data_IF_942087105346
#
_entry.id   IF_942087105346
#
_cell.length_a   1.000
_cell.length_b   1.000
_cell.length_c   1.000
_cell.angle_alpha   90.00
_cell.angle_beta   90.00
_cell.angle_gamma   90.00
#
_symmetry.space_group_name_H-M   'P 1'
#
loop_
_entity.id
_entity.type
_entity.pdbx_description
1 polymer ?
#
# COMPACT_ATOMS: atom_id res chain seq x y z
N UNK A 1 10.54 4.90 0.68
CA UNK A 1 10.38 4.87 -0.93
C UNK A 1 9.33 4.33 -1.47
N UNK A 2 9.13 2.70 -0.99
CA UNK A 2 7.92 2.29 -2.09
C UNK A 2 6.66 2.80 -2.17
N UNK A 3 6.18 4.15 -1.63
CA UNK A 3 5.12 4.90 -1.61
C UNK A 3 5.60 5.64 -3.16
N UNK A 4 6.77 6.66 -2.60
CA UNK A 4 7.32 7.34 -4.24
C UNK A 4 7.61 6.79 -5.59
N UNK A 5 8.12 5.48 -5.42
CA UNK A 5 8.14 4.61 -6.76
C UNK A 5 6.62 4.65 -7.04
N UNK A 6 6.06 3.62 -6.16
CA UNK A 6 4.96 3.01 -6.88
C UNK A 6 3.93 4.74 -7.86
N UNK A 7 4.13 5.75 -6.86
CA UNK A 7 3.44 7.15 -7.25
C UNK A 7 3.99 7.76 -8.88
N UNK A 8 5.57 7.53 -9.14
CA UNK A 8 6.27 7.82 -9.91
C UNK A 8 5.92 6.79 -11.04
N UNK A 9 5.55 5.32 -10.87
CA UNK A 9 5.06 4.59 -12.07
C UNK A 9 3.56 5.01 -12.39
N UNK A 10 2.54 5.44 -11.40
CA UNK A 10 1.77 5.34 -11.95
C UNK A 10 1.39 7.15 -12.45
N UNK A 11 2.52 7.80 -12.08
CA UNK A 11 2.30 9.13 -12.84
C UNK A 11 3.02 8.75 -14.44
N UNK A 12 4.01 7.82 -14.78
CA UNK A 12 4.63 7.46 -15.67
C UNK A 12 3.28 6.42 -16.66
N UNK A 13 2.60 5.84 -16.16
CA UNK A 13 1.39 5.63 -16.50
C UNK A 13 0.21 6.14 -17.04
N UNK A 14 0.21 6.84 -16.59
CA UNK A 14 -0.93 8.22 -16.97
C UNK A 14 -0.37 9.95 -17.22
N UNK A 15 -0.01 9.80 -18.45
CA UNK A 15 0.60 11.02 -19.02
C UNK A 15 -0.45 11.57 -19.14
N UNK A 16 -1.36 12.07 -19.12
CA UNK A 16 -2.43 12.97 -19.53
C UNK A 16 -3.18 13.80 -18.08
N UNK A 17 -2.16 12.99 -16.96
CA UNK A 17 -2.36 13.59 -15.65
C UNK A 17 -3.73 13.48 -15.08
N UNK A 18 -4.33 12.64 -15.60
CA UNK A 18 -6.28 12.37 -15.26
C UNK A 18 -5.93 11.58 -13.88
N UNK A 19 -5.15 10.96 -12.91
CA UNK A 19 -5.15 10.74 -11.92
C UNK A 19 -5.39 9.27 -11.81
N UNK A 20 -6.00 8.54 -13.56
CA UNK A 20 -6.64 7.33 -13.65
C UNK A 20 -5.39 6.63 -14.18
N UNK A 21 -5.60 5.10 -13.40
CA UNK A 21 -5.51 4.08 -14.40
C UNK A 21 -5.78 3.05 -14.02
N UNK A 22 -5.67 2.27 -15.54
CA UNK A 22 -6.31 0.79 -15.83
C UNK A 22 -6.32 -0.18 -14.64
N UNK A 23 -7.19 -1.14 -14.53
CA UNK A 23 -7.09 -2.52 -13.42
C UNK A 23 -5.69 -3.45 -13.72
N UNK A 24 -5.39 -3.37 -14.80
CA UNK A 24 -4.26 -4.49 -15.86
C UNK A 24 -3.12 -3.81 -15.36
N UNK A 25 -2.59 -2.33 -15.30
CA UNK A 25 -1.87 -1.29 -15.08
C UNK A 25 -1.58 -1.36 -13.46
N UNK A 26 -2.48 -1.54 -12.65
CA UNK A 26 -2.45 -1.97 -11.28
C UNK A 26 -1.96 -3.35 -11.44
N UNK A 27 -2.17 -4.12 -11.81
CA UNK A 27 -2.10 -5.62 -11.11
C UNK A 27 -0.55 -5.61 -11.91
N UNK A 28 -0.47 -5.30 -13.27
CA UNK A 28 1.59 -5.19 -13.90
C UNK A 28 2.27 -4.49 -12.83
N UNK A 29 1.80 -3.36 -11.99
CA UNK A 29 2.76 -2.79 -11.69
C UNK A 29 3.06 -3.37 -10.35
N UNK A 30 1.62 -3.85 -9.48
CA UNK A 30 1.91 -4.62 -8.57
C UNK A 30 2.89 -6.39 -8.77
N UNK A 31 2.41 -6.47 -9.34
CA UNK A 31 3.78 -7.71 -9.80
C UNK A 31 4.79 -7.46 -9.91
N UNK A 32 5.21 -6.36 -10.59
CA UNK A 32 6.77 -6.23 -10.37
C UNK A 32 7.05 -5.82 -9.43
N UNK A 33 6.75 -5.73 -8.28
CA UNK A 33 7.37 -5.49 -6.74
C UNK A 33 7.23 -6.86 -5.82
N UNK A 34 6.74 -7.79 -6.97
CA UNK A 34 7.01 -9.40 -6.15
C UNK A 34 5.51 -9.78 -5.39
N UNK A 35 4.44 -8.45 -5.34
CA UNK A 35 2.92 -9.09 -4.91
C UNK A 35 2.23 -9.63 -5.53
N UNK A 36 1.92 -10.88 -5.37
CA UNK A 36 1.14 -11.99 -6.44
C UNK A 36 -0.36 -10.89 -6.33
N UNK A 37 -0.68 -10.90 -7.36
CA UNK A 37 -2.07 -10.25 -7.89
C UNK A 37 -2.89 -11.12 -8.98
N UNK A 38 -3.56 -11.48 -8.50
CA UNK A 38 -4.73 -12.11 -9.88
C UNK A 38 -5.95 -11.18 -10.02
N UNK A 39 -6.30 -11.23 -11.14
CA UNK A 39 -7.75 -10.26 -11.72
C UNK A 39 -8.92 -10.52 -10.56
N UNK A 40 -8.91 -12.01 -9.73
CA UNK A 40 -9.65 -12.33 -8.97
C UNK A 40 -9.67 -11.54 -7.53
N UNK A 41 -8.43 -11.70 -7.30
CA UNK A 41 -7.90 -11.21 -5.70
C UNK A 41 -8.15 -9.84 -6.01
N UNK A 42 -7.76 -9.04 -7.19
CA UNK A 42 -8.14 -7.40 -7.05
C UNK A 42 -8.70 -6.99 -6.98
N UNK A 43 -10.32 -7.86 -7.71
CA UNK A 43 -11.22 -7.29 -7.95
C UNK A 43 -12.31 -6.97 -5.51
N UNK A 44 -12.07 -7.92 -5.65
CA UNK A 44 -12.18 -8.48 -3.92
C UNK A 44 -11.54 -7.51 -3.21
N UNK A 45 -9.96 -7.02 -3.50
CA UNK A 45 -9.16 -6.19 -2.63
C UNK A 45 -9.85 -4.67 -2.93
N UNK A 46 -9.95 -4.25 -3.73
CA UNK A 46 -10.60 -3.10 -4.04
C UNK A 46 -11.82 -2.53 -4.00
N UNK A 47 -12.67 -3.53 -3.78
CA UNK A 47 -13.82 -3.47 -3.11
C UNK A 47 -13.77 -3.43 -1.64
N UNK A 48 -13.02 -4.73 -1.08
CA UNK A 48 -12.62 -4.04 0.31
C UNK A 48 -12.41 -2.92 1.13
N UNK A 49 -11.35 -2.39 0.26
CA UNK A 49 -10.80 -1.20 0.46
C UNK A 49 -11.83 0.18 -0.19
N UNK A 50 -12.86 0.06 -0.47
CA UNK A 50 -13.35 1.14 -0.90
C UNK A 50 -12.75 1.69 -2.00
N UNK A 51 -12.39 1.48 -3.14
CA UNK A 51 -11.25 1.92 -4.15
C UNK A 51 -12.24 2.40 -4.93
N UNK A 52 -12.27 4.01 -5.82
CA UNK A 52 -12.76 4.66 -6.54
C UNK A 52 -12.70 3.97 -7.94
N UNK A 53 -14.03 3.11 -8.47
CA UNK A 53 -13.95 2.13 -9.84
C UNK A 53 -14.46 3.41 -10.46
N UNK A 54 -13.71 4.20 -12.01
CA UNK A 54 -14.29 4.57 -12.81
C UNK A 54 -14.37 3.61 -13.81
N UNK A 55 -14.99 4.33 -15.05
CA UNK A 55 -14.94 3.39 -16.60
C UNK A 55 -14.70 4.47 -17.44
N UNK A 56 -13.29 4.09 -18.14
CA UNK A 56 -12.97 5.09 -19.35
C UNK A 56 -13.93 4.95 -20.61
N UNK A 57 -13.27 5.62 -21.73
CA UNK A 57 -13.83 5.81 -22.86
C UNK A 57 -13.92 4.30 -23.42
N UNK A 58 -13.09 3.29 -22.95
CA UNK A 58 -12.87 1.99 -23.71
C UNK A 58 -13.96 1.39 -22.85
N UNK A 59 -14.28 1.75 -21.80
CA UNK A 59 -15.35 0.82 -21.10
C UNK A 59 -14.85 -0.10 -20.01
N UNK A 60 -13.37 0.20 -19.71
CA UNK A 60 -12.43 -0.31 -18.72
C UNK A 60 -12.33 -0.08 -17.86
N UNK A 61 -12.48 -0.66 -16.74
CA UNK A 61 -12.37 -0.19 -15.04
C UNK A 61 -10.90 0.59 -14.99
N UNK A 62 -11.51 1.51 -14.58
CA UNK A 62 -10.15 2.49 -14.19
C UNK A 62 -10.06 3.30 -12.13
N UNK A 63 -8.71 3.19 -11.69
CA UNK A 63 -8.97 3.65 -10.40
C UNK A 63 -8.07 4.89 -10.28
N UNK A 64 -8.78 5.29 -9.36
CA UNK A 64 -7.85 6.66 -8.59
C UNK A 64 -6.69 6.08 -7.95
N UNK A 65 -5.27 6.06 -8.62
CA UNK A 65 -4.49 5.51 -7.96
C UNK A 65 -4.06 6.52 -6.76
N UNK A 66 -4.22 7.85 -7.00
CA UNK A 66 -4.24 9.02 -5.69
C UNK A 66 -4.68 8.79 -4.45
N UNK A 67 -5.92 8.38 -4.59
CA UNK A 67 -7.17 7.59 -3.51
C UNK A 67 -6.88 6.02 -3.06
N UNK A 68 -6.27 5.50 -3.68
CA UNK A 68 -5.87 4.35 -3.54
C UNK A 68 -4.23 4.59 -2.66
N UNK A 69 -3.44 5.01 -3.14
CA UNK A 69 -2.44 5.55 -2.46
C UNK A 69 -2.64 6.34 -1.30
N UNK A 70 -3.17 7.52 -1.08
CA UNK A 70 -3.58 7.69 0.24
C UNK A 70 -4.32 6.59 1.31
N UNK A 71 -4.76 6.20 0.81
CA UNK A 71 -5.19 4.68 1.63
C UNK A 71 -4.31 4.02 2.28
N UNK A 72 -3.06 3.61 2.16
CA UNK A 72 -1.70 3.54 2.17
C UNK A 72 -0.74 4.40 3.01
N UNK A 73 -1.08 5.76 3.18
CA UNK A 73 -0.87 6.99 3.98
C UNK A 73 -1.03 7.36 5.03
N UNK A 74 -2.66 7.25 5.00
CA UNK A 74 -3.22 7.10 6.24
C UNK A 74 -2.86 6.86 7.82
N UNK A 75 -2.06 7.10 8.61
CA UNK A 75 -1.33 7.08 9.33
C UNK A 75 -2.89 7.03 10.57
N UNK A 76 -3.53 7.19 10.72
CA UNK A 76 -4.72 7.43 12.07
C UNK A 76 -4.31 5.81 12.73
N UNK A 77 -4.68 6.11 14.47
CA UNK A 77 -5.30 5.18 14.53
C UNK A 77 -6.33 3.59 14.00
N UNK A 78 -6.97 4.25 12.87
CA UNK A 78 -8.08 3.84 12.26
C UNK A 78 -7.45 3.21 10.84
N UNK A 79 -5.95 3.43 10.59
CA UNK A 79 -5.22 3.14 9.16
C UNK A 79 -5.13 1.69 8.78
N UNK A 80 -5.31 1.61 7.79
CA UNK A 80 -4.84 0.03 7.43
C UNK A 80 -3.57 -0.32 7.95
N UNK A 81 -2.58 0.59 8.28
CA UNK A 81 -1.15 0.40 8.68
C UNK A 81 -1.52 -0.05 10.29
N UNK A 82 -2.14 0.57 10.91
CA UNK A 82 -2.36 0.92 12.32
C UNK A 82 -2.93 -0.36 12.77
N UNK A 83 -3.71 -1.13 11.98
CA UNK A 83 -4.83 -2.56 12.09
C UNK A 83 -3.29 -3.66 11.39
N UNK A 84 -3.08 -3.11 10.53
CA UNK A 84 -1.91 -4.33 10.13
C UNK A 84 -0.55 -4.55 11.18
N UNK A 85 -0.09 -3.53 12.33
CA UNK A 85 0.58 -3.27 13.12
C UNK A 85 -0.16 -4.30 14.24
N UNK A 86 -0.95 -3.99 14.69
CA UNK A 86 -1.90 -4.30 15.35
C UNK A 86 -1.93 -5.99 15.11
N UNK A 87 -2.48 -6.03 14.11
CA UNK A 87 -2.65 -7.85 13.90
C UNK A 87 -1.30 -8.79 13.75
N UNK A 88 -0.20 -8.13 13.92
CA UNK A 88 1.20 -8.61 13.67
C UNK A 88 1.58 -8.82 15.47
N UNK A 89 1.06 -7.78 16.12
CA UNK A 89 0.95 -8.00 17.19
C UNK A 89 0.43 -9.21 18.05
N UNK A 90 -0.38 -9.64 17.30
CA UNK A 90 -1.04 -11.15 17.78
C UNK A 90 -0.56 -12.25 17.77
N UNK A 91 -0.38 -13.23 18.46
CA UNK A 91 -0.18 -14.52 17.83
C UNK A 91 -1.27 -15.10 16.88
N UNK A 92 -0.06 -15.65 15.68
CA UNK A 92 -1.26 -15.94 14.79
C UNK A 92 -2.06 -17.09 14.54
N UNK A 93 -3.55 -16.81 15.20
CA UNK A 93 -4.58 -18.06 15.22
C UNK A 93 -4.90 -18.08 14.22
N UNK A 94 -5.34 -19.34 13.48
CA UNK A 94 -5.43 -19.82 12.37
C UNK A 94 -6.81 -19.00 12.07
N UNK A 95 -7.18 -17.91 11.52
CA UNK A 95 -8.46 -17.18 10.89
C UNK A 95 -7.76 -17.43 9.64
N UNK A 96 -9.25 -17.92 8.74
CA UNK A 96 -9.62 -17.90 7.34
C UNK A 96 -8.47 -17.05 6.45
N UNK A 97 -7.06 -17.39 5.97
CA UNK A 97 -6.73 -16.89 4.78
C UNK A 97 -7.67 -16.27 3.99
N UNK A 98 -7.80 -14.36 4.23
CA UNK A 98 -8.55 -13.74 3.06
C UNK A 98 -7.95 -14.27 1.51
N UNK A 99 -8.63 -13.85 0.41
CA UNK A 99 -7.85 -14.02 -0.81
C UNK A 99 -7.08 -12.69 -1.11
N UNK A 100 -7.33 -11.81 -0.34
CA UNK A 100 -6.19 -10.63 -0.22
C UNK A 100 -5.59 -10.10 0.74
N UNK A 101 -5.26 -11.48 1.35
CA UNK A 101 -4.04 -11.21 2.43
C UNK A 101 -2.93 -11.31 1.88
N UNK A 102 -2.47 -11.94 0.79
CA UNK A 102 -0.92 -12.12 0.09
C UNK A 102 -1.20 -10.49 -0.41
N UNK A 103 -1.94 -9.63 -1.16
CA UNK A 103 -1.48 -8.39 -1.40
C UNK A 103 -1.49 -7.32 -0.60
N UNK A 104 -2.30 -7.63 0.49
CA UNK A 104 -2.33 -6.86 1.99
C UNK A 104 -0.68 -6.73 2.93
N UNK A 105 -0.36 -7.88 3.15
CA UNK A 105 0.90 -8.48 2.71
C UNK A 105 2.65 -7.87 2.49
N UNK A 106 1.92 -8.23 0.77
CA UNK A 106 2.83 -8.04 0.01
C UNK A 106 3.39 -6.17 -0.05
N UNK A 107 1.87 -5.37 0.16
CA UNK A 107 1.51 -3.90 -0.07
C UNK A 107 2.46 -3.23 1.67
N UNK A 108 2.11 -4.04 2.52
CA UNK A 108 2.76 -4.07 3.89
C UNK A 108 4.26 -3.74 4.07
N UNK A 109 4.74 -4.92 3.87
CA UNK A 109 6.00 -5.12 3.19
C UNK A 109 6.64 -3.68 2.36
N UNK A 110 6.82 -4.02 1.35
CA UNK A 110 6.75 -3.13 0.68
C UNK A 110 7.09 -1.32 1.08
N UNK A 111 5.66 -1.19 2.24
CA UNK A 111 5.79 -0.03 2.64
C UNK A 111 6.39 0.11 3.51
N UNK A 112 7.03 -0.84 4.74
CA UNK A 112 7.00 -1.43 6.05
C UNK A 112 8.51 -1.04 6.11
N UNK A 113 9.31 -1.37 4.87
CA UNK A 113 11.03 -0.65 4.94
C UNK A 113 11.13 0.37 4.97
N UNK A 114 10.15 1.02 4.85
CA UNK A 114 10.02 2.64 5.23
C UNK A 114 9.41 3.12 6.40
N UNK A 115 9.15 2.25 7.10
CA UNK A 115 8.53 2.37 8.47
C UNK A 115 9.89 2.26 9.04
N UNK A 116 10.24 1.12 9.07
CA UNK A 116 11.35 0.26 9.74
C UNK A 116 12.64 1.09 9.76
N UNK A 117 13.01 1.30 8.63
CA UNK A 117 13.91 2.99 8.48
C UNK A 117 13.69 4.09 9.27
N UNK A 118 12.26 4.89 8.98
CA UNK A 118 12.39 6.04 9.52
C UNK A 118 12.26 5.58 11.68
N UNK A 119 11.65 4.71 12.08
CA UNK A 119 11.51 4.27 13.17
C UNK A 119 13.12 4.20 13.91
N UNK A 120 13.37 3.41 13.30
CA UNK A 120 14.81 3.37 13.60
C UNK A 120 16.21 4.30 13.46
N UNK A 121 15.78 5.37 12.68
CA UNK A 121 16.66 6.43 12.06
C UNK A 121 15.93 7.85 13.54
N UNK A 122 14.68 7.73 13.94
CA UNK A 122 13.73 8.52 14.85
C UNK A 122 14.30 7.91 15.98
N UNK A 123 14.56 6.37 16.55
CA UNK A 123 14.96 6.06 17.54
C UNK A 123 16.27 6.21 17.71
N UNK A 124 17.41 6.10 17.25
CA UNK A 124 18.71 6.65 16.99
C UNK A 124 18.94 7.74 17.61
N UNK A 125 17.62 8.81 16.62
CA UNK A 125 18.30 10.38 16.98
C UNK A 125 17.72 10.46 18.31
N UNK A 126 17.10 10.00 18.98
CA UNK A 126 16.53 10.22 20.15
C UNK A 126 17.47 9.90 21.63
N UNK A 127 18.16 8.55 20.61
CA UNK A 127 18.87 7.91 22.26
C UNK A 127 20.25 8.81 21.88
N UNK A 128 21.00 9.47 20.98
CA UNK A 128 22.12 10.26 20.69
C UNK A 128 21.93 11.27 21.40
N UNK A 129 20.72 12.49 21.11
CA UNK A 129 20.75 13.32 22.10
C UNK A 129 20.00 13.06 23.46
N UNK A 130 20.09 11.92 24.19
CA UNK A 130 20.08 11.82 25.11
C UNK A 130 21.37 11.28 25.81
N UNK A 131 22.46 10.93 25.03
CA UNK A 131 24.09 10.91 25.67
C UNK A 131 24.89 12.08 25.15
N UNK A 132 24.38 13.26 25.07
CA UNK A 132 24.98 14.41 24.90
C UNK A 132 24.35 15.08 26.11
N UNK A 133 23.73 14.86 27.40
CA UNK A 133 23.09 15.32 28.11
C UNK A 133 23.57 14.75 29.56
N UNK A 134 25.05 13.95 29.33
CA UNK A 134 25.22 13.33 30.54
C UNK A 134 26.37 13.79 31.08
#
# INVERSE_FOLDING_TARGET
EGYYWLKEIFTLLDPNRTNLITKEQLIATLNQFDIPVSHNNIDQFLQKHHCKLSKNTNNETTIDYNAFLKYFQDRSDTSFLARAVSDLKKPKSKTTQSNTSDIEDGLIDLLHDIFLSLTSATINYISRENDDLC
#
